data_IF_982083742036
#
_entry.id   IF_982083742036
#
_cell.length_a   1.000
_cell.length_b   1.000
_cell.length_c   1.000
_cell.angle_alpha   90.00
_cell.angle_beta   90.00
_cell.angle_gamma   90.00
#
_symmetry.space_group_name_H-M   'P 1'
#
loop_
_entity.id
_entity.type
_entity.pdbx_description
1 polymer ?
#
# COMPACT_ATOMS: atom_id res chain seq x y z
N UNK A 1 22.60 12.67 -17.46
CA UNK A 1 22.28 12.58 -16.20
C UNK A 1 22.42 14.70 -16.22
N UNK A 2 21.45 15.16 -16.26
CA UNK A 2 20.91 16.47 -15.71
C UNK A 2 19.88 16.82 -14.54
N UNK A 3 19.02 15.72 -14.17
CA UNK A 3 18.38 15.82 -13.40
C UNK A 3 18.18 15.61 -11.72
N UNK A 4 19.51 15.26 -11.23
CA UNK A 4 20.12 15.27 -10.34
C UNK A 4 20.23 16.62 -8.65
N UNK A 5 20.53 17.79 -9.73
CA UNK A 5 20.55 18.89 -8.76
C UNK A 5 19.22 20.04 -8.36
N UNK A 6 18.45 20.21 -10.08
CA UNK A 6 17.17 20.88 -10.06
C UNK A 6 16.27 20.82 -8.89
N UNK A 7 16.20 19.30 -9.17
CA UNK A 7 14.88 18.59 -8.87
C UNK A 7 14.79 18.46 -7.32
N UNK A 8 15.99 18.01 -6.66
CA UNK A 8 16.00 18.44 -4.83
C UNK A 8 15.53 19.65 -4.35
N UNK A 9 15.75 20.66 -5.18
CA UNK A 9 15.58 22.24 -4.56
C UNK A 9 14.22 22.53 -5.09
N UNK A 10 13.83 21.65 -5.76
CA UNK A 10 11.69 21.92 -6.42
C UNK A 10 11.02 20.98 -4.97
N UNK A 11 11.70 19.64 -4.92
CA UNK A 11 10.98 18.86 -3.96
C UNK A 11 11.26 19.26 -2.66
N UNK A 12 11.89 19.75 -2.24
CA UNK A 12 12.53 20.43 -0.78
C UNK A 12 11.18 20.83 -0.11
N UNK A 13 10.62 22.27 -1.24
CA UNK A 13 9.48 23.34 -1.55
C UNK A 13 7.91 22.36 -1.15
N UNK A 14 7.95 21.53 -1.73
CA UNK A 14 6.85 20.58 -2.31
C UNK A 14 6.29 19.98 -1.12
N UNK A 15 7.72 19.78 -0.09
CA UNK A 15 7.46 18.54 0.66
C UNK A 15 6.94 18.93 2.01
N UNK A 16 6.61 20.75 2.00
CA UNK A 16 6.04 20.94 3.10
C UNK A 16 4.83 20.84 4.01
N UNK A 17 4.52 20.86 5.27
CA UNK A 17 3.20 20.58 6.06
C UNK A 17 2.10 20.89 5.27
N UNK A 18 1.72 22.10 4.73
CA UNK A 18 1.04 22.59 3.90
C UNK A 18 0.29 22.17 2.67
N UNK A 19 1.38 21.45 1.98
CA UNK A 19 1.04 21.05 0.90
C UNK A 19 0.83 19.34 1.08
N UNK A 20 1.31 18.93 2.23
CA UNK A 20 1.00 17.50 3.05
C UNK A 20 -0.21 17.26 2.84
N UNK A 21 -1.03 18.66 3.94
CA UNK A 21 -2.81 18.38 4.46
C UNK A 21 -3.12 18.44 3.01
N UNK A 22 -2.43 19.84 2.01
CA UNK A 22 -3.51 19.56 0.68
C UNK A 22 -3.60 18.05 -0.24
N UNK A 23 -2.76 17.44 -0.68
CA UNK A 23 -2.73 16.29 -0.78
C UNK A 23 -3.46 15.15 -0.17
N UNK A 24 -3.38 15.56 1.13
CA UNK A 24 -4.18 14.16 1.53
C UNK A 24 -5.58 14.36 1.74
N UNK A 25 -6.05 15.72 1.73
CA UNK A 25 -7.28 16.13 0.78
C UNK A 25 -7.68 16.02 -0.08
N UNK A 26 -7.34 16.10 -0.91
CA UNK A 26 -7.14 15.68 -2.70
C UNK A 26 -7.39 14.21 -2.40
N UNK A 27 -6.66 13.22 -2.07
CA UNK A 27 -6.66 12.06 -1.77
C UNK A 27 -8.07 11.61 -1.18
N UNK A 28 -8.80 12.14 -0.40
CA UNK A 28 -9.80 12.13 0.43
C UNK A 28 -11.01 12.20 -0.46
N UNK A 29 -10.93 13.36 -1.04
CA UNK A 29 -11.98 14.22 -1.72
C UNK A 29 -11.93 13.10 -3.11
N UNK A 30 -10.94 12.41 -3.67
CA UNK A 30 -10.98 11.88 -5.02
C UNK A 30 -10.71 13.11 -5.77
N UNK A 31 -10.34 13.81 -5.37
CA UNK A 31 -9.57 15.17 -6.27
C UNK A 31 -8.14 14.98 -7.31
N UNK A 32 -8.73 13.91 -8.49
CA UNK A 32 -7.41 13.38 -9.05
C UNK A 32 -6.67 14.22 -9.94
N UNK A 33 -7.14 15.44 -10.44
CA UNK A 33 -6.72 16.50 -10.83
C UNK A 33 -5.86 17.60 -10.13
N UNK A 34 -6.03 17.47 -9.02
CA UNK A 34 -5.17 18.18 -7.56
C UNK A 34 -3.98 17.33 -7.37
N UNK A 35 -4.22 15.99 -6.99
CA UNK A 35 -3.06 14.76 -6.93
C UNK A 35 -2.11 15.37 -8.10
N UNK A 36 -2.30 14.72 -9.26
CA UNK A 36 -1.78 14.67 -10.78
C UNK A 36 -0.93 15.70 -10.37
N UNK A 37 -1.59 16.77 -10.66
CA UNK A 37 -0.81 18.36 -10.51
C UNK A 37 0.28 18.51 -9.71
N UNK A 38 -0.09 17.93 -8.35
CA UNK A 38 1.28 17.72 -7.25
C UNK A 38 2.20 17.38 -7.05
N UNK A 39 1.79 15.85 -8.32
CA UNK A 39 2.99 15.00 -8.21
C UNK A 39 3.73 15.30 -9.32
N UNK A 40 2.97 15.93 -10.41
CA UNK A 40 3.59 17.01 -11.99
C UNK A 40 4.99 17.59 -11.28
N UNK A 41 4.35 18.72 -10.53
CA UNK A 41 5.08 19.73 -9.67
C UNK A 41 6.52 18.73 -8.84
N UNK A 42 6.43 18.17 -8.69
CA UNK A 42 7.13 17.37 -7.48
C UNK A 42 6.86 16.73 -6.18
N UNK A 43 6.07 16.79 -6.12
CA UNK A 43 5.54 16.28 -4.55
C UNK A 43 5.71 15.17 -4.56
N UNK A 44 5.95 14.91 -3.64
CA UNK A 44 6.55 12.66 -3.43
C UNK A 44 4.96 12.54 -2.31
N UNK A 45 4.25 11.77 -3.24
CA UNK A 45 3.33 10.89 -3.01
C UNK A 45 3.45 9.51 -1.66
N UNK A 46 4.82 9.11 -1.99
CA UNK A 46 5.63 8.54 -0.78
C UNK A 46 5.68 8.40 0.68
N UNK A 47 5.85 9.89 0.92
CA UNK A 47 6.03 10.82 2.11
C UNK A 47 5.32 10.30 3.32
N UNK A 48 5.91 10.11 4.44
CA UNK A 48 5.43 9.30 5.69
C UNK A 48 5.14 8.35 5.48
N UNK A 49 5.83 7.39 4.53
CA UNK A 49 6.01 5.75 4.26
C UNK A 49 4.87 5.68 4.19
N UNK A 50 4.06 5.88 2.65
CA UNK A 50 3.03 5.86 2.12
C UNK A 50 1.56 5.64 2.91
N UNK A 51 1.86 6.67 3.97
CA UNK A 51 0.57 7.00 5.17
C UNK A 51 -1.13 6.83 4.30
N UNK A 52 -0.64 7.69 3.03
CA UNK A 52 -1.43 8.11 1.89
C UNK A 52 -2.30 7.00 1.23
N UNK A 53 -1.28 5.74 0.51
CA UNK A 53 -1.64 4.93 0.42
C UNK A 53 -2.64 3.93 1.00
N UNK A 54 -2.42 4.16 2.19
CA UNK A 54 -2.10 3.09 3.27
C UNK A 54 -4.24 3.50 3.87
N UNK A 55 -4.26 4.49 4.18
CA UNK A 55 -5.61 5.31 4.21
C UNK A 55 -6.32 5.45 3.20
N UNK A 56 -6.14 4.93 1.61
CA UNK A 56 -6.69 4.70 0.37
C UNK A 56 -7.45 3.45 0.62
N UNK A 57 -6.11 2.73 1.05
CA UNK A 57 -6.88 1.50 0.51
C UNK A 57 -7.63 0.79 1.52
N UNK A 58 -7.65 1.14 2.80
CA UNK A 58 -8.99 0.88 3.97
C UNK A 58 -10.62 1.72 3.88
N UNK A 59 -9.84 2.70 3.50
CA UNK A 59 -11.31 3.76 2.57
C UNK A 59 -11.73 3.36 1.14
N UNK A 60 -10.93 2.20 0.78
CA UNK A 60 -11.22 1.61 -0.60
C UNK A 60 -11.56 2.53 -1.95
N UNK A 61 -10.73 3.30 -1.44
CA UNK A 61 -10.84 4.72 -2.70
C UNK A 61 -10.14 4.64 -4.05
N UNK A 62 -10.40 3.02 -4.96
CA UNK A 62 -9.87 2.89 -6.32
C UNK A 62 -8.93 3.74 -7.05
N UNK A 63 -9.75 4.54 -7.56
CA UNK A 63 -9.00 5.73 -8.32
C UNK A 63 -7.86 6.31 -7.55
N UNK A 64 -7.85 7.01 -6.40
CA UNK A 64 -6.36 7.41 -5.91
C UNK A 64 -5.13 6.16 -5.74
N UNK A 65 -6.11 4.90 -5.40
CA UNK A 65 -5.27 3.61 -4.74
C UNK A 65 -4.28 3.22 -6.44
N UNK A 66 -4.84 3.50 -7.34
CA UNK A 66 -4.48 3.25 -8.45
C UNK A 66 -3.22 4.12 -8.83
N UNK A 67 -3.36 5.43 -9.05
CA UNK A 67 -2.83 6.52 -8.95
C UNK A 67 -1.72 6.06 -8.10
N UNK A 68 -1.54 6.21 -6.93
CA UNK A 68 -0.72 5.92 -5.77
C UNK A 68 0.42 5.28 -5.62
N UNK A 69 -0.06 3.83 -6.20
CA UNK A 69 0.62 2.64 -6.33
C UNK A 69 1.64 2.93 -7.66
N UNK A 70 1.20 3.57 -8.72
CA UNK A 70 2.34 4.05 -9.86
C UNK A 70 3.11 4.86 -9.34
N UNK A 71 2.59 6.32 -8.85
CA UNK A 71 3.47 7.30 -8.58
C UNK A 71 4.34 6.75 -7.19
N UNK A 72 4.32 6.22 -6.35
CA UNK A 72 4.85 5.81 -5.37
C UNK A 72 6.04 4.79 -5.20
N UNK A 73 5.53 3.87 -6.43
CA UNK A 73 6.92 3.28 -6.77
C UNK A 73 8.16 3.69 -7.33
N UNK A 74 7.62 5.06 -7.72
CA UNK A 74 8.98 5.27 -8.32
C UNK A 74 9.63 6.29 -7.32
N UNK A 75 9.86 5.95 -5.76
CA UNK A 75 10.47 6.64 -4.39
C UNK A 75 10.62 5.04 -4.12
N UNK A 76 10.43 4.19 -3.81
CA UNK A 76 11.11 2.78 -3.76
C UNK A 76 10.03 1.68 -3.62
N UNK A 77 10.41 0.11 -2.49
CA UNK A 77 9.50 -0.67 -1.75
C UNK A 77 8.87 0.20 -1.02
N UNK A 78 7.51 -0.77 -1.11
CA UNK A 78 6.42 -0.13 -0.11
C UNK A 78 6.39 -0.92 1.26
N UNK A 79 6.10 0.01 2.24
CA UNK A 79 6.49 -0.92 3.66
C UNK A 79 5.41 -2.15 3.35
N UNK A 80 5.38 -2.85 4.68
CA UNK A 80 4.70 -4.18 4.36
C UNK A 80 3.45 -3.76 4.91
N UNK A 81 3.11 -3.00 5.39
CA UNK A 81 2.15 -1.95 6.47
C UNK A 81 1.03 -1.68 5.10
N UNK A 82 1.57 -1.38 3.84
CA UNK A 82 0.74 -1.64 2.95
C UNK A 82 0.00 -2.74 2.13
N UNK A 83 0.46 -3.87 2.45
CA UNK A 83 0.08 -4.90 1.90
C UNK A 83 -0.89 -5.53 3.46
N UNK A 84 -0.30 -5.42 4.75
CA UNK A 84 -1.62 -5.42 5.92
C UNK A 84 -2.73 -5.22 5.48
N UNK A 85 -2.56 -3.27 4.89
CA UNK A 85 -3.94 -2.65 4.79
C UNK A 85 -4.99 -3.54 3.96
N UNK A 86 -4.36 -3.87 2.79
CA UNK A 86 -5.26 -4.59 1.65
C UNK A 86 -6.10 -5.69 2.43
N UNK A 87 -5.21 -6.55 3.42
CA UNK A 87 -5.68 -7.79 4.16
C UNK A 87 -7.52 -7.03 4.77
N UNK A 88 -7.24 -6.39 5.76
CA UNK A 88 -7.66 -5.44 6.70
C UNK A 88 -8.95 -4.93 5.95
N UNK A 89 -8.74 -5.00 4.59
CA UNK A 89 -10.64 -4.59 3.64
C UNK A 89 -10.94 -5.65 3.45
N UNK A 90 -10.39 -7.41 3.81
CA UNK A 90 -11.23 -8.09 3.13
C UNK A 90 -11.77 -8.15 1.22
N UNK A 91 -10.85 -7.46 0.93
CA UNK A 91 -11.48 -7.49 -0.55
C UNK A 91 -10.43 -7.68 -1.69
N UNK A 92 -10.57 -8.78 -1.93
CA UNK A 92 -9.71 -9.70 -2.80
C UNK A 92 -9.10 -9.15 -3.72
N UNK A 93 -9.94 -7.79 -4.67
CA UNK A 93 -9.50 -7.65 -6.02
C UNK A 93 -7.96 -6.13 -5.45
N UNK A 94 -8.17 -5.53 -4.10
CA UNK A 94 -7.10 -4.90 -3.49
C UNK A 94 -5.86 -5.78 -2.93
N UNK A 95 -6.13 -7.10 -2.77
CA UNK A 95 -5.10 -8.28 -2.40
C UNK A 95 -4.54 -8.61 -3.72
N UNK A 96 -5.15 -9.12 -4.67
CA UNK A 96 -4.46 -9.36 -6.20
C UNK A 96 -3.79 -8.33 -6.51
N UNK A 97 -4.24 -6.75 -6.32
CA UNK A 97 -3.22 -5.66 -7.38
C UNK A 97 -2.07 -5.64 -6.51
N UNK A 98 -1.84 -5.98 -5.05
CA UNK A 98 -0.65 -5.67 -4.31
C UNK A 98 0.23 -7.19 -4.37
N UNK A 99 -0.22 -7.94 -4.55
CA UNK A 99 0.65 -9.25 -4.99
C UNK A 99 1.25 -8.87 -6.46
N UNK A 100 0.44 -8.48 -7.16
CA UNK A 100 1.07 -8.42 -8.35
C UNK A 100 1.77 -7.15 -8.61
N UNK A 101 1.97 -6.39 -7.78
CA UNK A 101 2.70 -5.38 -8.24
C UNK A 101 4.45 -5.63 -7.46
N UNK A 102 5.29 -5.04 -8.09
CA UNK A 102 6.71 -5.62 -8.05
C UNK A 102 7.18 -5.03 -6.69
N UNK A 103 7.19 -3.99 -6.36
CA UNK A 103 7.20 -2.78 -5.28
C UNK A 103 6.65 -3.34 -3.95
N UNK A 104 5.51 -4.03 -3.65
CA UNK A 104 5.01 -4.13 -2.49
C UNK A 104 5.89 -5.49 -1.57
N UNK A 105 6.13 -5.39 -0.65
CA UNK A 105 6.70 -6.10 0.01
C UNK A 105 5.55 -7.09 1.19
N UNK A 106 6.04 -8.37 0.93
CA UNK A 106 4.74 -9.53 1.43
C UNK A 106 5.97 -9.89 2.47
N UNK A 107 5.38 -9.80 3.71
CA UNK A 107 5.55 -10.93 4.89
C UNK A 107 5.96 -11.98 4.76
N UNK A 108 7.03 -12.52 5.13
CA UNK A 108 7.29 -14.05 4.88
C UNK A 108 6.95 -14.89 5.99
N UNK A 109 6.72 -14.02 7.41
CA UNK A 109 6.35 -15.13 8.20
C UNK A 109 4.53 -14.85 7.85
N UNK A 110 4.05 -15.63 7.37
CA UNK A 110 2.53 -15.82 7.13
C UNK A 110 1.52 -15.79 8.43
N UNK A 111 2.16 -16.97 9.22
CA UNK A 111 1.33 -17.70 10.94
C UNK A 111 1.11 -16.37 11.41
N UNK A 112 2.47 -15.62 11.72
CA UNK A 112 2.26 -14.21 12.18
C UNK A 112 1.62 -12.65 11.52
N UNK A 113 1.68 -12.73 10.34
CA UNK A 113 0.48 -12.12 9.63
C UNK A 113 -0.98 -12.00 9.70
N UNK A 114 -1.37 -13.45 9.80
CA UNK A 114 -2.74 -13.58 9.87
C UNK A 114 -3.02 -13.47 11.57
N UNK A 115 -2.27 -13.84 12.56
CA UNK A 115 -2.63 -13.79 13.91
C UNK A 115 -2.56 -11.68 14.20
N UNK A 116 -1.85 -11.08 13.56
CA UNK A 116 -1.54 -9.64 13.58
C UNK A 116 -2.96 -9.24 12.71
N UNK A 117 -3.45 -9.66 11.41
CA UNK A 117 -4.71 -8.81 11.15
C UNK A 117 -6.01 -9.57 11.48
N UNK A 118 -5.92 -10.82 12.15
CA UNK A 118 -6.92 -11.32 12.66
C UNK A 118 -7.20 -10.87 14.57
N UNK A 119 -6.11 -10.48 14.62
CA UNK A 119 -5.92 -9.25 16.42
C UNK A 119 -6.93 -8.34 16.15
N UNK A 120 -6.59 -7.44 15.03
CA UNK A 120 -6.59 -6.18 14.37
C UNK A 120 -8.34 -6.52 13.96
N UNK A 121 -8.53 -6.85 13.23
CA UNK A 121 -10.07 -7.15 13.07
C UNK A 121 -10.72 -7.75 13.92
N UNK A 122 -10.91 -8.25 15.25
CA UNK A 122 -11.06 -8.31 16.16
C UNK A 122 -11.68 -7.33 16.68
N UNK A 123 -10.71 -6.70 17.22
CA UNK A 123 -10.84 -5.73 17.53
C UNK A 123 -11.86 -3.70 17.27
N UNK A 124 -11.73 -4.11 15.30
CA UNK A 124 -13.34 -3.17 15.02
C UNK A 124 -14.26 -4.24 14.53
N UNK A 125 -14.48 -5.31 14.92
CA UNK A 125 -15.75 -6.19 15.08
C UNK A 125 -15.74 -7.23 16.07
N UNK A 126 -15.83 -6.34 17.25
CA UNK A 126 -15.82 -7.16 18.50
C UNK A 126 -17.01 -8.26 18.91
N UNK A 127 -17.85 -7.83 17.94
CA UNK A 127 -19.21 -8.90 17.69
C UNK A 127 -19.59 -9.75 16.93
N UNK A 128 -18.63 -10.27 15.95
CA UNK A 128 -18.96 -10.80 14.69
C UNK A 128 -18.33 -12.53 15.36
N UNK A 129 -19.54 -13.02 15.40
CA UNK A 129 -19.77 -14.84 15.88
C UNK A 129 -18.84 -15.48 14.56
N UNK A 130 -18.23 -14.97 13.64
CA UNK A 130 -17.34 -15.68 12.84
C UNK A 130 -16.13 -16.45 12.86
N UNK A 131 -16.24 -17.21 13.11
CA UNK A 131 -14.97 -18.37 13.22
C UNK A 131 -13.83 -17.59 12.57
N UNK A 132 -13.90 -17.19 11.70
CA UNK A 132 -12.87 -16.10 11.08
C UNK A 132 -12.97 -14.86 10.04
N UNK A 133 -12.20 -14.36 10.45
CA UNK A 133 -12.83 -12.63 9.99
C UNK A 133 -12.29 -12.24 8.82
N UNK A 134 -11.04 -12.95 8.26
CA UNK A 134 -10.36 -12.72 7.18
C UNK A 134 -11.01 -14.16 6.16
N UNK A 135 -10.88 -13.49 4.80
CA UNK A 135 -11.30 -14.70 3.78
C UNK A 135 -10.69 -15.79 3.63
N UNK A 136 -10.83 -17.02 3.57
CA UNK A 136 -10.22 -17.99 3.65
C UNK A 136 -9.26 -17.88 2.07
N UNK A 137 -10.28 -17.56 1.21
CA UNK A 137 -10.28 -17.34 -0.25
C UNK A 137 -8.70 -16.65 -0.40
N UNK A 138 -8.54 -15.64 0.50
CA UNK A 138 -7.39 -14.80 0.52
C UNK A 138 -6.32 -15.17 1.30
N UNK A 139 -7.16 -15.94 2.21
CA UNK A 139 -5.80 -16.53 3.05
C UNK A 139 -4.68 -17.22 1.97
N UNK A 140 -5.56 -18.04 1.41
CA UNK A 140 -5.32 -19.49 0.35
C UNK A 140 -4.59 -18.56 -0.84
N UNK A 141 -5.05 -16.77 -1.58
CA UNK A 141 -4.43 -16.73 -2.42
C UNK A 141 -3.26 -16.09 -2.14
N UNK A 142 -2.36 -15.36 -0.91
CA UNK A 142 -1.44 -15.28 -0.68
C UNK A 142 -0.50 -16.41 -0.15
N UNK A 143 -1.36 -17.22 0.73
CA UNK A 143 -0.32 -18.60 1.30
C UNK A 143 0.31 -19.43 -0.53
N UNK A 144 -0.43 -18.98 -1.46
CA UNK A 144 -0.12 -19.81 -2.81
C UNK A 144 1.03 -18.77 -3.60
N UNK A 145 0.88 -17.33 -3.18
CA UNK A 145 1.71 -16.53 -4.08
C UNK A 145 2.94 -16.41 -3.40
N UNK A 146 2.88 -16.51 -2.01
CA UNK A 146 4.48 -16.52 -1.13
C UNK A 146 4.91 -18.10 -1.76
N UNK A 147 4.62 -19.53 -1.41
CA UNK A 147 5.34 -20.31 -2.25
C UNK A 147 5.27 -20.87 -2.97
N UNK A 148 4.87 -20.55 -4.11
CA UNK A 148 5.40 -20.76 -5.17
C UNK A 148 6.66 -21.19 -5.49
N UNK A 149 6.96 -21.85 -6.97
CA UNK A 149 8.19 -21.91 -7.26
C UNK A 149 9.17 -20.48 -7.70
N UNK A 150 8.14 -18.99 -7.88
CA UNK A 150 8.77 -18.07 -8.35
C UNK A 150 8.09 -16.93 -7.57
N UNK A 151 7.89 -17.77 -6.55
CA UNK A 151 7.58 -16.70 -4.89
C UNK A 151 8.48 -16.34 -3.98
N UNK A 152 8.54 -15.49 -3.27
CA UNK A 152 9.75 -14.34 -2.68
C UNK A 152 10.20 -15.93 -1.67
N UNK A 153 9.39 -16.29 -1.40
CA UNK A 153 9.79 -17.74 -0.33
C UNK A 153 10.98 -18.88 -0.69
N UNK A 154 10.31 -19.12 -1.90
CA UNK A 154 11.06 -20.43 -2.72
C UNK A 154 12.47 -19.19 -3.12
N UNK A 155 12.45 -18.11 -3.79
CA UNK A 155 13.69 -17.48 -4.38
C UNK A 155 14.70 -17.33 -3.38
N UNK A 156 14.51 -16.77 -2.34
CA UNK A 156 15.53 -16.80 -0.98
C UNK A 156 16.09 -17.66 -0.59
N UNK A 157 15.68 -19.00 -1.05
CA UNK A 157 16.66 -20.12 -1.15
C UNK A 157 17.54 -20.71 -1.99
N UNK A 158 17.92 -20.47 -3.14
CA UNK A 158 18.18 -20.39 -4.36
C UNK A 158 19.76 -19.32 -4.89
N UNK A 159 19.92 -18.80 -4.23
CA UNK A 159 21.59 -17.75 -3.67
C UNK A 159 22.31 -18.04 -2.93
#
# INVERSE_FOLDING_TARGET
MKYSFYNKRIIGKMNTATHRGKFHMACRNQDIDTMKTMIENGFDPSFDNNTMLKQCIMSQYATSINILLEECSKFGKFDEEVFKMSLLTNNINYVKLLLDHPNTTIPKNLEKLWEDVEQILRLFYPHHEIETLLDDEIKQLVTEHVFRLDGPVYNDNIL
#
